data_IF_172527106422
#
_entry.id   IF_172527106422
#
_cell.length_a   1.000
_cell.length_b   1.000
_cell.length_c   1.000
_cell.angle_alpha   90.00
_cell.angle_beta   90.00
_cell.angle_gamma   90.00
#
_symmetry.space_group_name_H-M   'P 1'
#
loop_
_entity.id
_entity.type
_entity.pdbx_description
1 polymer ?
#
# COMPACT_ATOMS: atom_id res chain seq x y z
N UNK A 1 14.54 5.38 39.26
CA UNK A 1 15.73 6.31 38.99
C UNK A 1 16.46 6.25 37.46
N UNK A 2 16.69 4.87 37.36
CA UNK A 2 17.52 4.64 36.25
C UNK A 2 16.68 5.06 34.56
N UNK A 3 15.27 4.89 34.62
CA UNK A 3 14.31 5.05 33.73
C UNK A 3 14.08 6.35 33.24
N UNK A 4 14.29 7.07 33.98
CA UNK A 4 13.90 8.59 34.60
C UNK A 4 15.33 9.53 34.22
N UNK A 5 16.31 9.26 33.97
CA UNK A 5 17.67 9.20 33.62
C UNK A 5 17.87 9.26 32.16
N UNK A 6 17.57 8.00 31.88
CA UNK A 6 17.53 7.51 30.19
C UNK A 6 17.06 8.47 29.53
N UNK A 7 15.35 8.43 29.89
CA UNK A 7 14.48 10.16 29.21
C UNK A 7 14.94 11.02 28.98
N UNK A 8 15.51 11.62 29.79
CA UNK A 8 16.00 12.73 29.79
C UNK A 8 17.46 12.69 29.26
N UNK A 9 18.56 11.98 29.24
CA UNK A 9 19.39 11.85 28.05
C UNK A 9 19.02 11.77 26.95
N UNK A 10 17.92 11.01 26.78
CA UNK A 10 17.21 10.87 25.16
C UNK A 10 16.85 12.25 24.79
N UNK A 11 15.92 13.03 25.63
CA UNK A 11 15.66 14.14 24.75
C UNK A 11 16.60 15.30 24.91
N UNK A 12 18.00 15.48 25.73
CA UNK A 12 18.65 15.90 25.53
C UNK A 12 19.58 15.92 23.83
N UNK A 13 19.80 14.51 23.85
CA UNK A 13 20.58 13.51 22.55
C UNK A 13 19.52 14.21 21.69
N UNK A 14 18.17 14.21 21.23
CA UNK A 14 16.55 14.75 20.32
C UNK A 14 17.23 16.22 20.11
N UNK A 15 17.78 16.70 21.20
CA UNK A 15 17.31 18.41 20.74
C UNK A 15 19.06 18.79 20.55
N UNK A 16 19.93 17.98 21.13
CA UNK A 16 21.21 18.82 20.57
C UNK A 16 21.70 18.05 19.76
N UNK A 17 21.42 16.68 19.10
CA UNK A 17 22.32 16.21 17.96
C UNK A 17 21.25 15.86 16.68
N UNK A 18 20.17 15.59 16.75
CA UNK A 18 18.82 15.38 16.16
C UNK A 18 18.31 16.25 15.49
N UNK A 19 18.02 17.21 15.99
CA UNK A 19 17.44 18.56 15.43
C UNK A 19 17.80 18.98 14.42
N UNK A 20 19.08 19.76 14.97
CA UNK A 20 20.01 20.68 14.51
C UNK A 20 20.38 19.24 13.42
N UNK A 21 20.48 17.98 13.18
CA UNK A 21 20.82 17.54 12.24
C UNK A 21 19.53 17.85 10.80
N UNK A 22 18.64 17.19 11.54
CA UNK A 22 17.56 17.65 10.28
C UNK A 22 17.09 19.04 9.60
N UNK A 23 17.89 20.06 10.68
CA UNK A 23 17.85 21.19 9.87
C UNK A 23 18.94 21.76 8.30
N UNK A 24 20.09 20.77 9.29
CA UNK A 24 21.06 20.98 8.11
C UNK A 24 20.36 20.36 7.08
N UNK A 25 20.11 19.50 7.15
CA UNK A 25 19.12 18.32 6.20
C UNK A 25 17.49 19.04 5.08
N UNK A 26 17.58 20.11 6.00
CA UNK A 26 16.54 20.76 5.41
C UNK A 26 17.17 22.16 4.81
N UNK A 27 17.87 22.58 5.43
CA UNK A 27 18.55 24.12 4.59
C UNK A 27 19.31 23.80 3.07
N UNK A 28 20.17 22.35 3.17
CA UNK A 28 20.35 21.73 2.32
C UNK A 28 19.61 21.25 0.84
N UNK A 29 18.56 20.34 1.33
CA UNK A 29 17.60 20.34 0.49
C UNK A 29 16.78 21.56 0.05
N UNK A 30 16.24 22.55 0.49
CA UNK A 30 16.14 23.64 0.70
C UNK A 30 16.74 24.55 -0.31
N UNK A 31 18.15 25.07 -0.31
CA UNK A 31 19.18 26.04 -1.04
C UNK A 31 20.15 25.38 -1.76
N UNK A 32 20.43 24.02 -1.72
CA UNK A 32 20.82 23.37 -3.10
C UNK A 32 20.68 22.24 -3.43
N UNK A 33 19.92 21.54 -3.19
CA UNK A 33 19.49 19.95 -3.66
C UNK A 33 17.96 20.72 -4.88
N UNK A 34 17.09 21.34 -4.54
CA UNK A 34 16.06 21.84 -4.75
C UNK A 34 16.64 22.64 -6.46
N UNK A 35 17.35 23.41 -6.16
CA UNK A 35 18.11 24.25 -7.28
C UNK A 35 18.74 23.23 -8.04
N UNK A 36 19.34 22.11 -8.27
CA UNK A 36 19.76 21.02 -9.08
C UNK A 36 19.02 19.95 -8.98
N UNK A 37 18.10 19.74 -8.78
CA UNK A 37 16.90 18.60 -8.83
C UNK A 37 16.81 18.67 -10.35
N UNK A 38 16.56 16.94 -10.34
CA UNK A 38 16.29 17.14 -12.18
C UNK A 38 14.82 17.48 -12.51
N UNK A 39 14.85 17.90 -13.69
CA UNK A 39 13.37 18.39 -14.17
C UNK A 39 12.44 17.47 -14.33
N UNK A 40 13.12 16.10 -14.92
CA UNK A 40 12.03 14.87 -15.46
C UNK A 40 11.95 13.91 -14.62
N UNK A 41 10.75 12.92 -13.99
CA UNK A 41 10.32 12.35 -13.38
C UNK A 41 11.30 10.89 -13.88
N UNK A 42 11.09 10.22 -12.93
CA UNK A 42 11.63 8.74 -12.95
C UNK A 42 13.15 8.74 -12.90
N UNK A 43 14.07 7.52 -12.67
CA UNK A 43 15.02 6.92 -12.65
C UNK A 43 15.47 7.29 -14.35
N UNK A 44 15.16 6.88 -15.55
CA UNK A 44 15.35 6.76 -16.77
C UNK A 44 15.71 8.75 -17.23
N UNK A 45 15.72 9.32 -16.49
CA UNK A 45 16.07 10.96 -16.71
C UNK A 45 17.46 11.24 -16.46
N UNK A 46 18.10 10.18 -15.84
CA UNK A 46 19.99 10.32 -15.33
C UNK A 46 20.39 9.08 -16.57
N UNK A 47 21.84 9.84 -16.56
CA UNK A 47 22.79 8.44 -17.39
C UNK A 47 23.01 7.47 -17.00
N UNK A 48 22.54 6.51 -17.78
CA UNK A 48 22.40 4.99 -17.17
C UNK A 48 21.07 4.80 -16.78
N UNK A 49 19.99 5.56 -16.30
CA UNK A 49 19.09 5.13 -15.70
C UNK A 49 17.86 4.20 -16.32
N UNK A 50 17.88 3.76 -17.75
CA UNK A 50 17.38 2.69 -18.15
C UNK A 50 17.97 1.46 -17.75
N UNK A 51 19.15 1.21 -18.32
CA UNK A 51 19.88 0.34 -17.06
C UNK A 51 19.69 0.05 -15.88
N UNK A 52 19.75 1.11 -15.52
CA UNK A 52 19.93 0.93 -14.08
C UNK A 52 18.25 0.15 -13.76
N UNK A 53 17.28 1.11 -13.86
CA UNK A 53 15.67 0.75 -14.33
C UNK A 53 15.18 -1.04 -14.64
N UNK A 54 15.91 -1.59 -15.69
CA UNK A 54 15.74 -2.62 -16.39
C UNK A 54 16.42 -3.61 -14.85
N UNK A 55 17.82 -3.10 -14.40
CA UNK A 55 18.38 -4.43 -13.39
C UNK A 55 17.18 -3.82 -12.20
N UNK A 56 16.77 -2.82 -11.64
CA UNK A 56 16.18 -3.27 -10.37
C UNK A 56 14.60 -3.54 -10.48
N UNK A 57 14.03 -4.27 -12.07
CA UNK A 57 13.13 -4.56 -12.73
C UNK A 57 13.04 -5.88 -12.23
N UNK A 58 14.13 -6.45 -12.77
CA UNK A 58 14.48 -8.21 -12.57
C UNK A 58 14.73 -8.45 -10.99
N UNK A 59 15.52 -7.14 -10.13
CA UNK A 59 15.65 -7.16 -8.60
C UNK A 59 14.87 -7.76 -8.05
N UNK A 60 13.88 -6.71 -8.28
CA UNK A 60 12.14 -7.01 -7.62
C UNK A 60 11.26 -7.90 -7.82
N UNK A 61 11.22 -7.86 -9.13
CA UNK A 61 9.95 -9.29 -9.82
C UNK A 61 10.69 -10.15 -10.03
N UNK A 62 12.01 -10.96 -10.21
CA UNK A 62 12.61 -12.00 -10.56
C UNK A 62 12.34 -12.30 -12.17
N UNK A 63 11.33 -11.22 -12.99
CA UNK A 63 11.24 -11.56 -14.56
C UNK A 63 12.60 -10.89 -15.10
N UNK A 64 11.94 -11.59 -16.44
CA UNK A 64 12.42 -11.71 -17.55
C UNK A 64 12.17 -10.82 -18.51
N UNK A 65 10.60 -10.34 -18.49
CA UNK A 65 10.16 -9.28 -18.83
C UNK A 65 10.75 -7.90 -18.85
N UNK A 66 10.43 -7.20 -20.60
CA UNK A 66 10.85 -5.97 -20.44
C UNK A 66 10.06 -4.97 -19.36
N UNK A 67 10.34 -3.70 -19.31
CA UNK A 67 9.67 -2.11 -18.84
C UNK A 67 8.38 -2.46 -19.53
N UNK A 68 8.27 -2.43 -21.25
CA UNK A 68 7.45 -2.26 -22.07
C UNK A 68 6.43 -3.60 -21.96
N UNK A 69 6.36 -4.68 -21.93
CA UNK A 69 5.72 -5.77 -21.59
C UNK A 69 5.09 -5.65 -20.56
N UNK A 70 5.53 -5.43 -19.30
CA UNK A 70 5.03 -5.54 -17.41
C UNK A 70 4.01 -4.10 -18.03
N UNK A 71 4.02 -3.00 -18.61
CA UNK A 71 3.26 -2.14 -18.83
C UNK A 71 1.93 -2.51 -19.64
N UNK A 72 2.55 -3.08 -20.85
CA UNK A 72 0.92 -3.53 -21.65
C UNK A 72 0.04 -4.78 -20.70
N UNK A 73 0.86 -5.76 -20.06
CA UNK A 73 0.84 -6.56 -19.07
C UNK A 73 -0.47 -5.85 -18.16
N UNK A 74 0.38 -5.03 -17.09
CA UNK A 74 -0.27 -3.88 -16.40
C UNK A 74 -1.85 -3.46 -17.01
N UNK A 75 -1.98 -2.80 -18.55
CA UNK A 75 -3.07 -2.64 -19.09
C UNK A 75 -3.99 -3.43 -18.95
N UNK A 76 -3.71 -4.01 -19.81
CA UNK A 76 -4.61 -5.36 -20.07
C UNK A 76 -5.30 -5.96 -18.78
N UNK A 77 -3.84 -6.27 -17.64
CA UNK A 77 -4.94 -6.64 -16.05
C UNK A 77 -5.89 -5.33 -16.00
N UNK A 78 -5.35 -4.23 -15.41
CA UNK A 78 -6.49 -3.59 -15.52
C UNK A 78 -8.05 -3.71 -16.02
N UNK A 79 -8.22 -3.81 -17.38
CA UNK A 79 -8.95 -3.55 -18.00
C UNK A 79 -9.66 -4.96 -18.11
N UNK A 80 -8.87 -5.99 -17.34
CA UNK A 80 -10.00 -7.67 -17.17
C UNK A 80 -10.56 -7.20 -15.79
N UNK A 81 -9.46 -6.45 -14.87
CA UNK A 81 -10.23 -6.27 -14.15
C UNK A 81 -11.24 -5.60 -13.17
N UNK A 82 -11.13 -4.45 -14.59
CA UNK A 82 -12.52 -3.22 -14.91
C UNK A 82 -13.78 -4.27 -15.31
N UNK A 83 -13.36 -5.20 -15.98
CA UNK A 83 -14.95 -5.73 -16.71
C UNK A 83 -15.49 -6.93 -15.74
N UNK A 84 -14.58 -7.50 -14.58
CA UNK A 84 -15.05 -8.46 -13.36
C UNK A 84 -15.62 -7.57 -12.62
N UNK A 85 -15.15 -6.40 -11.93
CA UNK A 85 -15.65 -5.78 -11.34
C UNK A 85 -17.26 -4.84 -11.83
N UNK A 86 -17.26 -4.92 -13.02
CA UNK A 86 -18.68 -4.21 -13.59
C UNK A 86 -19.69 -5.54 -13.56
N UNK A 87 -19.47 -7.17 -13.72
CA UNK A 87 -20.04 -7.77 -13.82
C UNK A 87 -20.90 -8.01 -12.01
N UNK A 88 -19.81 -8.48 -11.05
CA UNK A 88 -20.06 -8.55 -9.83
C UNK A 88 -20.87 -7.15 -9.38
N UNK A 89 -20.73 -5.77 -9.79
CA UNK A 89 -21.28 -4.74 -9.40
C UNK A 89 -23.22 -5.01 -10.38
N UNK A 90 -23.26 -5.36 -11.36
CA UNK A 90 -24.70 -5.95 -12.02
C UNK A 90 -25.43 -6.89 -11.38
N UNK A 91 -24.61 -7.61 -10.83
CA UNK A 91 -25.27 -9.32 -9.87
C UNK A 91 -25.39 -8.73 -8.30
N UNK A 92 -24.83 -7.51 -7.96
CA UNK A 92 -25.49 -7.36 -6.39
C UNK A 92 -26.93 -6.39 -6.73
N UNK A 93 -26.87 -6.30 -5.04
CA UNK A 93 -28.05 -5.47 -5.52
C UNK A 93 -27.81 -3.75 -5.51
N UNK A 94 -26.57 -3.41 -5.83
CA UNK A 94 -25.82 -2.41 -5.85
C UNK A 94 -26.71 -2.04 -7.30
N UNK A 95 -26.87 -0.45 -7.62
CA UNK A 95 -28.05 -0.36 -8.39
C UNK A 95 -27.30 -0.52 -9.81
N UNK A 96 -28.24 -0.96 -10.89
CA UNK A 96 -27.94 -1.21 -12.07
C UNK A 96 -27.68 0.04 -13.01
N UNK A 97 -26.74 -0.18 -13.86
CA UNK A 97 -26.13 0.87 -14.61
C UNK A 97 -25.54 2.61 -14.27
N UNK A 98 -24.66 2.25 -12.86
CA UNK A 98 -23.87 3.24 -12.61
C UNK A 98 -22.09 2.44 -12.91
N UNK A 99 -21.67 3.63 -13.68
CA UNK A 99 -20.18 3.31 -13.49
C UNK A 99 -19.22 2.59 -12.56
N UNK A 100 -17.66 2.28 -12.70
CA UNK A 100 -17.44 2.31 -11.44
C UNK A 100 -17.28 2.55 -10.66
N UNK A 101 -16.59 3.96 -11.23
CA UNK A 101 -16.50 5.07 -10.37
C UNK A 101 -17.23 6.03 -9.70
N UNK A 102 -18.48 6.14 -10.22
CA UNK A 102 -19.56 5.91 -9.43
C UNK A 102 -20.40 5.03 -8.27
N UNK A 103 -19.74 4.01 -8.88
CA UNK A 103 -20.15 3.18 -7.52
C UNK A 103 -19.12 3.27 -6.27
N UNK A 104 -17.95 2.83 -6.78
CA UNK A 104 -16.90 3.49 -5.93
C UNK A 104 -16.88 4.27 -5.05
N UNK A 105 -17.77 5.33 -5.20
CA UNK A 105 -18.29 6.50 -4.71
C UNK A 105 -19.12 6.61 -3.98
N UNK A 106 -20.38 6.29 -4.40
CA UNK A 106 -21.45 6.11 -3.50
C UNK A 106 -20.77 4.62 -2.24
N UNK A 107 -20.45 3.84 -2.51
CA UNK A 107 -19.31 3.07 -1.17
C UNK A 107 -18.54 3.72 -0.36
N UNK A 108 -18.08 4.66 -0.85
CA UNK A 108 -17.19 5.74 -0.09
C UNK A 108 -18.04 6.05 0.90
N UNK A 109 -19.06 7.01 0.12
CA UNK A 109 -19.82 7.84 0.83
C UNK A 109 -21.08 7.03 1.58
N UNK A 110 -21.48 5.99 1.21
CA UNK A 110 -22.92 5.69 2.33
C UNK A 110 -22.21 4.38 3.66
N UNK A 111 -22.62 5.27 4.86
CA UNK A 111 -22.65 4.89 6.14
C UNK A 111 -22.95 3.16 6.38
N UNK A 112 -23.07 2.57 5.54
CA UNK A 112 -23.35 1.16 5.36
C UNK A 112 -22.31 0.29 5.08
N UNK A 113 -20.78 1.29 4.35
CA UNK A 113 -19.50 0.31 4.54
C UNK A 113 -18.85 1.03 5.36
N UNK A 114 -19.16 1.44 6.57
CA UNK A 114 -18.10 2.05 7.37
C UNK A 114 -18.61 1.44 8.88
N UNK A 115 -17.51 0.94 9.56
CA UNK A 115 -18.00 0.94 11.36
C UNK A 115 -18.11 2.05 11.65
N UNK A 116 -19.51 2.08 12.75
CA UNK A 116 -19.17 3.18 13.82
C UNK A 116 -18.62 3.39 14.83
N UNK A 117 -17.51 2.35 15.19
CA UNK A 117 -16.85 2.02 16.30
C UNK A 117 -15.53 1.54 16.49
N UNK A 118 -14.44 1.95 17.28
CA UNK A 118 -13.31 0.84 17.49
C UNK A 118 -13.98 -0.22 17.55
N UNK A 119 -14.62 -0.92 18.52
CA UNK A 119 -15.01 -1.56 19.21
C UNK A 119 -15.50 -3.27 17.90
N UNK A 120 -16.27 -2.29 16.75
CA UNK A 120 -17.13 -3.10 15.69
C UNK A 120 -15.89 -3.59 14.57
N UNK A 121 -14.82 -2.53 14.38
CA UNK A 121 -13.67 -2.92 13.37
C UNK A 121 -12.64 -4.16 14.58
N UNK A 122 -12.64 -4.23 15.87
CA UNK A 122 -12.04 -5.46 16.11
C UNK A 122 -12.36 -6.55 16.13
N UNK A 123 -13.74 -6.63 16.91
CA UNK A 123 -14.61 -7.17 16.23
C UNK A 123 -14.94 -8.36 15.08
N UNK A 124 -15.46 -7.22 13.98
CA UNK A 124 -15.07 -7.57 12.44
C UNK A 124 -13.89 -8.52 12.18
N UNK A 125 -12.80 -7.97 12.98
CA UNK A 125 -11.15 -8.23 11.88
C UNK A 125 -11.41 -9.44 13.00
N UNK A 126 -11.82 -9.87 14.14
CA UNK A 126 -12.00 -11.02 15.02
C UNK A 126 -13.03 -12.24 14.24
N UNK A 127 -13.78 -11.92 13.97
CA UNK A 127 -14.58 -12.82 13.41
C UNK A 127 -14.15 -13.01 11.53
N UNK A 128 -13.62 -12.39 11.08
CA UNK A 128 -12.72 -12.67 10.10
C UNK A 128 -11.56 -13.53 10.28
N UNK A 129 -10.93 -13.42 11.31
CA UNK A 129 -9.89 -14.97 11.62
C UNK A 129 -10.75 -15.84 11.79
N UNK A 130 -11.51 -15.88 12.36
CA UNK A 130 -11.99 -17.05 12.91
C UNK A 130 -13.00 -17.69 11.79
N UNK A 131 -13.12 -17.13 11.17
CA UNK A 131 -13.54 -17.73 9.95
C UNK A 131 -15.21 -17.48 10.14
N UNK A 132 -15.82 -16.63 11.15
CA UNK A 132 -17.15 -16.28 11.33
C UNK A 132 -17.53 -15.10 10.65
N UNK A 133 -17.23 -14.93 9.33
CA UNK A 133 -17.81 -13.44 8.76
C UNK A 133 -18.50 -13.80 7.67
N UNK A 134 -20.17 -12.73 7.60
CA UNK A 134 -20.36 -12.90 6.21
C UNK A 134 -20.13 -13.88 4.50
N UNK A 135 -18.76 -13.40 4.47
CA UNK A 135 -17.82 -14.31 3.51
C UNK A 135 -17.63 -15.89 4.29
N UNK A 136 -18.62 -16.22 4.21
CA UNK A 136 -18.59 -17.78 4.76
C UNK A 136 -18.15 -18.51 3.59
N UNK A 137 -17.70 -18.27 2.86
CA UNK A 137 -16.72 -18.48 1.62
C UNK A 137 -15.06 -19.33 1.80
N UNK A 138 -14.68 -18.39 2.89
CA UNK A 138 -13.10 -18.85 3.09
C UNK A 138 -12.88 -19.72 4.15
N UNK A 139 -13.50 -19.89 5.25
CA UNK A 139 -13.64 -20.87 5.97
C UNK A 139 -13.37 -22.23 5.51
N UNK A 140 -14.64 -22.71 4.37
CA UNK A 140 -14.73 -23.81 3.83
C UNK A 140 -13.91 -23.80 2.19
N UNK A 141 -12.76 -22.95 1.72
CA UNK A 141 -11.76 -23.33 1.14
C UNK A 141 -10.74 -23.13 1.51
N UNK A 142 -9.98 -22.81 2.55
CA UNK A 142 -9.20 -22.73 3.42
C UNK A 142 -8.09 -23.96 4.34
N UNK A 143 -9.41 -25.05 4.55
CA UNK A 143 -8.64 -26.15 5.31
C UNK A 143 -8.18 -27.16 4.32
N UNK A 144 -7.02 -26.65 4.90
CA UNK A 144 -5.78 -28.23 3.85
C UNK A 144 -5.08 -27.21 2.62
N UNK A 145 -5.36 -25.98 2.55
CA UNK A 145 -4.51 -25.66 1.63
C UNK A 145 -2.85 -25.25 2.19
N UNK A 146 -2.95 -25.08 3.46
CA UNK A 146 -1.69 -24.55 4.21
C UNK A 146 -2.02 -26.19 5.35
N UNK A 147 -1.08 -27.11 5.22
CA UNK A 147 -0.78 -28.04 6.07
C UNK A 147 -0.48 -27.34 7.20
N UNK A 148 0.25 -26.70 7.50
CA UNK A 148 0.82 -25.62 8.65
C UNK A 148 0.97 -24.42 8.65
N UNK A 149 0.46 -23.88 9.44
CA UNK A 149 0.95 -22.04 9.47
C UNK A 149 2.24 -21.87 10.40
N UNK A 150 3.16 -21.37 9.93
CA UNK A 150 4.61 -21.55 10.65
C UNK A 150 4.55 -20.12 12.50
N UNK A 151 4.81 -20.82 12.96
CA UNK A 151 4.62 -20.43 14.45
C UNK A 151 5.50 -19.02 14.14
N UNK A 152 5.15 -17.77 14.82
CA UNK A 152 5.74 -16.24 14.66
C UNK A 152 7.18 -16.47 14.78
N UNK A 153 7.95 -16.27 14.03
CA UNK A 153 9.47 -15.82 14.46
C UNK A 153 9.59 -14.81 15.63
#
# INVERSE_FOLDING_TARGET
>A
MKKLSLRQQAQERISQDLYPAFLKLKEFLQEIYLDRARQEPGIHSIAGGNEYYSTALQFYTSTKLTSQEIHNLGSSEVERLHRELMKVASTSALEKNMTLEELLTKMRDSEDFYFSSREDVLEACIKMKDGNCVAQRNSRSEVGIFSEFPERY
#
